data_IF_633137009645
#
_entry.id   IF_633137009645
#
_cell.length_a   1.000
_cell.length_b   1.000
_cell.length_c   1.000
_cell.angle_alpha   90.00
_cell.angle_beta   90.00
_cell.angle_gamma   90.00
#
_symmetry.space_group_name_H-M   'P 1'
#
loop_
_entity.id
_entity.type
_entity.pdbx_description
1 polymer ?
#
# COMPACT_ATOMS: atom_id res chain seq x y z
N UNK A 1 -7.11 -19.12 -1.17
CA UNK A 1 -8.02 -19.01 0.27
C UNK A 1 -7.97 -17.45 0.46
N UNK A 2 -8.42 -16.76 0.57
CA UNK A 2 -8.60 -15.08 0.45
C UNK A 2 -8.42 -14.78 1.73
N UNK A 3 -8.19 -13.39 2.03
CA UNK A 3 -7.71 -12.85 3.10
C UNK A 3 -9.19 -12.61 4.04
N UNK A 4 -10.61 -12.57 3.09
CA UNK A 4 -11.68 -12.38 3.73
C UNK A 4 -12.29 -14.04 4.77
N UNK A 5 -11.53 -15.06 4.21
CA UNK A 5 -11.80 -16.03 4.68
C UNK A 5 -10.97 -15.99 6.67
N UNK A 6 -9.92 -15.23 6.83
CA UNK A 6 -9.44 -15.37 7.97
C UNK A 6 -10.38 -13.80 8.99
N UNK A 7 -11.29 -13.75 8.32
CA UNK A 7 -11.84 -12.37 8.69
C UNK A 7 -13.03 -12.78 10.05
N UNK A 8 -12.40 -12.20 11.02
CA UNK A 8 -13.30 -11.61 12.80
C UNK A 8 -13.78 -10.51 12.93
N UNK A 9 -15.23 -10.35 13.02
CA UNK A 9 -15.49 -9.03 13.85
C UNK A 9 -14.97 -8.84 14.61
N UNK A 10 -14.63 -7.40 14.45
CA UNK A 10 -13.82 -6.00 15.26
C UNK A 10 -12.71 -6.46 15.52
N UNK A 11 -12.29 -7.44 14.84
CA UNK A 11 -10.48 -7.45 14.40
C UNK A 11 -10.10 -6.23 14.02
N UNK A 12 -8.90 -5.54 14.19
CA UNK A 12 -8.32 -4.98 13.38
C UNK A 12 -6.73 -4.97 14.22
N UNK A 13 -6.05 -4.06 12.87
CA UNK A 13 -4.62 -3.35 13.30
C UNK A 13 -4.69 -2.33 13.90
N UNK A 14 -4.29 -2.11 15.51
CA UNK A 14 -4.22 -1.00 16.46
C UNK A 14 -2.60 -0.17 16.11
N UNK A 15 -1.87 -0.48 15.34
CA UNK A 15 -0.69 -0.01 15.76
C UNK A 15 -0.60 0.99 14.48
N UNK A 16 -1.36 1.40 13.46
CA UNK A 16 -1.43 1.71 12.18
C UNK A 16 -3.15 2.79 12.62
N UNK A 17 -4.14 2.40 13.20
CA UNK A 17 -5.26 2.93 13.30
C UNK A 17 -5.25 4.54 13.53
N UNK A 18 -5.78 5.44 12.89
CA UNK A 18 -5.87 6.91 13.33
C UNK A 18 -6.52 6.49 15.23
N UNK A 19 -5.57 7.20 16.09
CA UNK A 19 -5.99 7.62 17.55
C UNK A 19 -6.95 8.15 18.00
N UNK A 20 -7.68 9.23 17.00
CA UNK A 20 -9.54 9.73 16.92
C UNK A 20 -10.13 9.40 15.98
N UNK A 21 -11.22 8.98 16.37
CA UNK A 21 -12.71 9.08 14.92
C UNK A 21 -12.65 10.35 14.37
N UNK A 22 -12.41 11.33 13.12
CA UNK A 22 -12.87 11.68 12.48
C UNK A 22 -14.15 12.57 12.92
N UNK A 23 -14.11 13.76 13.66
CA UNK A 23 -15.80 14.30 13.87
C UNK A 23 -16.50 14.60 12.15
N UNK A 24 -17.50 13.76 12.44
CA UNK A 24 -18.74 13.92 11.23
C UNK A 24 -19.79 15.14 11.20
N UNK A 25 -19.72 15.71 12.45
CA UNK A 25 -20.96 16.76 12.54
C UNK A 25 -21.22 17.80 11.65
N UNK A 26 -20.14 17.78 10.76
CA UNK A 26 -20.33 19.12 9.75
C UNK A 26 -20.61 18.49 8.50
N UNK A 27 -20.46 17.34 8.18
CA UNK A 27 -21.36 16.79 7.28
C UNK A 27 -22.75 16.37 7.24
N UNK A 28 -22.69 16.63 6.24
CA UNK A 28 -24.98 16.57 5.79
C UNK A 28 -25.13 14.80 5.81
N UNK A 29 -26.27 14.52 6.49
CA UNK A 29 -26.21 12.95 6.88
C UNK A 29 -26.60 12.12 5.86
N UNK A 30 -27.35 13.04 4.80
CA UNK A 30 -27.63 12.01 3.61
C UNK A 30 -26.59 12.03 2.92
N UNK A 31 -25.21 12.11 3.25
CA UNK A 31 -23.85 12.16 2.50
C UNK A 31 -22.93 10.61 3.48
N UNK A 32 -24.15 10.78 4.78
CA UNK A 32 -22.88 9.86 5.28
C UNK A 32 -23.41 8.25 4.83
N UNK A 33 -22.36 7.26 4.94
CA UNK A 33 -22.41 6.10 4.93
C UNK A 33 -22.93 5.24 5.41
N UNK A 34 -23.96 4.49 5.07
CA UNK A 34 -24.98 3.53 5.60
C UNK A 34 -25.01 2.48 6.50
N UNK A 35 -23.57 2.28 5.68
CA UNK A 35 -23.05 0.59 4.95
C UNK A 35 -21.82 0.32 5.74
N UNK A 36 -21.20 -0.77 6.33
CA UNK A 36 -19.72 -1.18 6.69
C UNK A 36 -19.34 -1.59 5.28
N UNK A 37 -17.85 -0.94 5.02
CA UNK A 37 -17.46 -1.35 3.85
C UNK A 37 -16.85 -3.19 4.37
N UNK A 38 -16.93 -3.71 2.97
CA UNK A 38 -16.84 -4.91 3.23
C UNK A 38 -15.24 -5.39 2.90
N UNK A 39 -14.73 -4.56 4.33
CA UNK A 39 -12.91 -5.02 4.54
C UNK A 39 -12.55 -5.74 5.44
N UNK A 40 -11.63 -6.57 5.38
CA UNK A 40 -11.45 -7.90 5.98
C UNK A 40 -10.85 -7.94 7.46
N UNK A 41 -11.71 -7.79 8.26
CA UNK A 41 -11.21 -7.49 9.70
C UNK A 41 -10.22 -8.80 10.16
N UNK A 42 -8.58 -8.80 10.31
CA UNK A 42 -7.99 -9.33 10.40
C UNK A 42 -6.92 -8.39 11.55
N UNK A 43 -6.02 -9.24 11.86
CA UNK A 43 -4.80 -8.56 12.55
C UNK A 43 -3.83 -8.57 11.92
N UNK A 44 -2.49 -7.49 12.24
CA UNK A 44 -1.41 -6.96 11.09
C UNK A 44 -0.76 -8.40 11.50
N UNK A 45 -0.68 -9.31 12.22
CA UNK A 45 0.12 -10.89 11.86
C UNK A 45 -0.71 -11.78 11.31
N UNK A 46 -1.60 -11.61 10.52
CA UNK A 46 -2.43 -12.23 9.43
C UNK A 46 -2.14 -11.58 8.44
N UNK A 47 -2.16 -10.06 8.05
CA UNK A 47 -1.76 -9.46 6.85
C UNK A 47 -0.64 -9.68 6.66
N UNK A 48 0.73 -9.85 7.25
CA UNK A 48 1.77 -10.36 7.07
C UNK A 48 1.61 -11.44 6.64
N UNK A 49 1.26 -12.49 7.56
CA UNK A 49 1.48 -13.92 7.04
C UNK A 49 0.28 -14.20 5.70
N UNK A 50 -0.46 -13.43 5.49
CA UNK A 50 -1.09 -13.73 4.21
C UNK A 50 -0.94 -13.13 3.12
N UNK A 51 -0.10 -12.39 2.96
CA UNK A 51 0.61 -11.72 1.85
C UNK A 51 2.34 -12.31 1.90
N UNK A 52 3.06 -12.35 3.00
CA UNK A 52 3.84 -13.79 2.64
C UNK A 52 4.01 -14.58 1.83
N UNK A 53 2.49 -15.66 2.61
CA UNK A 53 2.25 -16.67 2.07
C UNK A 53 1.99 -16.55 0.40
N UNK A 54 0.84 -15.47 0.15
CA UNK A 54 1.25 -15.34 -1.15
C UNK A 54 2.27 -15.06 -2.27
N UNK A 55 3.44 -14.44 -1.51
CA UNK A 55 4.06 -14.30 -2.88
C UNK A 55 5.32 -15.33 -3.07
N UNK A 56 4.77 -16.14 -2.17
CA UNK A 56 5.68 -17.55 -2.36
C UNK A 56 5.12 -18.59 -2.97
N UNK A 57 3.99 -18.25 -3.44
CA UNK A 57 3.11 -18.59 -4.56
C UNK A 57 2.97 -18.18 -6.05
N UNK A 58 3.70 -16.97 -6.06
CA UNK A 58 3.90 -16.08 -7.47
C UNK A 58 5.51 -16.61 -7.86
N UNK A 59 4.96 -16.63 -9.08
CA UNK A 59 6.88 -17.01 -10.27
C UNK A 59 7.09 -15.56 -10.11
N UNK A 60 8.65 -15.20 -9.68
CA UNK A 60 9.12 -13.79 -10.08
C UNK A 60 10.32 -13.25 -10.27
N UNK A 61 10.83 -12.70 -10.75
CA UNK A 61 12.36 -12.62 -11.78
C UNK A 61 13.17 -12.64 -10.54
N UNK A 62 12.87 -12.05 -9.54
CA UNK A 62 13.66 -12.45 -7.82
C UNK A 62 13.92 -14.16 -7.63
N UNK A 63 13.24 -14.83 -7.97
CA UNK A 63 13.35 -16.11 -7.17
C UNK A 63 13.58 -17.44 -8.71
N UNK A 64 13.26 -16.99 -9.80
CA UNK A 64 13.32 -17.63 -10.97
C UNK A 64 13.90 -17.03 -12.58
N UNK A 65 14.15 -17.51 -13.90
CA UNK A 65 14.50 -17.33 -14.43
C UNK A 65 12.93 -16.89 -15.03
N UNK A 66 13.10 -15.93 -15.82
CA UNK A 66 11.94 -15.12 -16.41
C UNK A 66 11.94 -14.20 -18.07
N UNK A 67 11.90 -15.74 -19.21
CA UNK A 67 12.62 -15.38 -20.32
C UNK A 67 10.86 -15.41 -20.94
N UNK A 68 10.67 -13.78 -20.88
CA UNK A 68 9.56 -13.47 -21.77
C UNK A 68 10.00 -12.56 -22.87
N UNK A 69 9.57 -12.97 -23.94
CA UNK A 69 10.02 -11.94 -25.29
C UNK A 69 9.01 -10.33 -25.20
N UNK A 70 9.89 -9.53 -25.95
CA UNK A 70 9.21 -8.31 -25.63
C UNK A 70 8.99 -7.23 -24.25
N UNK A 71 8.82 -8.19 -22.97
CA UNK A 71 8.73 -7.72 -21.64
C UNK A 71 10.36 -7.10 -21.37
N UNK A 72 11.49 -7.40 -21.61
CA UNK A 72 12.55 -7.41 -21.11
C UNK A 72 13.04 -7.49 -19.65
N UNK A 73 12.41 -8.72 -19.27
CA UNK A 73 12.35 -9.32 -17.66
C UNK A 73 13.66 -9.35 -17.31
N UNK A 74 14.24 -7.97 -16.89
CA UNK A 74 15.74 -7.99 -16.70
C UNK A 74 15.97 -7.62 -15.18
N UNK A 75 16.85 -7.56 -14.26
CA UNK A 75 17.31 -7.50 -12.81
C UNK A 75 16.72 -6.27 -12.54
N UNK A 76 15.99 -5.81 -11.83
CA UNK A 76 15.67 -5.08 -10.64
C UNK A 76 16.32 -4.77 -9.53
N UNK A 77 17.45 -3.92 -9.80
CA UNK A 77 18.27 -3.44 -8.48
C UNK A 77 17.32 -2.60 -7.49
N UNK A 78 18.24 -3.78 -6.12
CA UNK A 78 17.37 -3.21 -4.68
C UNK A 78 17.83 -1.82 -4.84
N UNK A 79 18.49 -1.25 -4.95
CA UNK A 79 18.95 0.22 -5.02
C UNK A 79 17.84 1.38 -5.45
N UNK A 80 17.66 0.72 -6.66
CA UNK A 80 15.99 1.63 -7.51
C UNK A 80 15.23 1.81 -6.44
N UNK A 81 14.58 0.94 -5.51
CA UNK A 81 13.33 1.22 -4.91
C UNK A 81 13.86 2.03 -3.51
N UNK A 82 15.16 1.52 -2.84
CA UNK A 82 15.80 2.41 -2.07
C UNK A 82 15.55 3.51 -2.04
N UNK A 83 16.37 4.26 -3.27
CA UNK A 83 16.56 5.47 -3.85
C UNK A 83 15.02 6.34 -4.13
N UNK A 84 13.88 5.12 -4.22
CA UNK A 84 12.38 5.86 -4.96
C UNK A 84 11.61 6.16 -3.42
N UNK A 85 12.15 5.17 -2.23
CA UNK A 85 11.53 5.79 -0.90
C UNK A 85 12.46 6.60 -0.07
N UNK A 86 13.09 7.46 -0.60
CA UNK A 86 13.49 8.97 -0.49
C UNK A 86 12.10 9.61 -0.12
N UNK A 87 12.25 10.43 1.37
CA UNK A 87 11.06 11.13 2.29
C UNK A 87 10.55 12.31 0.75
N UNK A 88 11.48 12.75 0.29
CA UNK A 88 11.37 13.98 -0.66
C UNK A 88 10.90 13.65 -2.21
N UNK A 89 10.93 12.71 -2.48
CA UNK A 89 10.09 11.85 -3.57
C UNK A 89 8.93 11.11 -3.45
N UNK A 90 8.30 10.40 -1.81
CA UNK A 90 7.46 10.04 -1.56
C UNK A 90 6.41 11.02 -1.20
N UNK A 91 6.87 12.21 -0.30
CA UNK A 91 5.87 13.06 0.30
C UNK A 91 5.53 14.20 -0.49
N UNK A 92 5.36 13.89 -2.04
CA UNK A 92 5.79 14.91 -2.57
C UNK A 92 4.14 15.11 -3.53
N UNK A 93 3.91 16.58 -3.32
CA UNK A 93 1.94 16.81 -4.19
C UNK A 93 2.64 17.28 -5.47
N UNK A 94 2.42 16.63 -6.81
CA UNK A 94 2.52 17.19 -7.82
C UNK A 94 2.05 18.52 -8.30
N UNK A 95 1.20 19.04 -7.34
CA UNK A 95 1.08 20.66 -7.94
C UNK A 95 1.62 21.90 -6.53
N UNK A 96 2.81 21.37 -6.01
CA UNK A 96 3.58 21.76 -5.19
C UNK A 96 4.61 23.07 -5.92
N UNK A 97 4.69 24.24 -5.33
CA UNK A 97 5.54 25.12 -6.18
C UNK A 97 6.63 24.53 -6.45
N UNK A 98 7.05 25.05 -7.79
CA UNK A 98 8.01 24.40 -8.57
C UNK A 98 9.65 24.70 -7.75
N UNK A 99 9.35 25.70 -6.81
CA UNK A 99 10.79 26.07 -6.23
C UNK A 99 10.85 25.18 -5.03
N UNK A 100 9.98 24.54 -4.31
CA UNK A 100 9.75 23.35 -3.37
C UNK A 100 10.18 22.05 -4.29
N UNK A 101 10.46 22.12 -5.30
CA UNK A 101 11.10 20.46 -5.84
C UNK A 101 12.26 20.78 -7.21
N UNK A 102 13.01 21.54 -6.93
CA UNK A 102 14.42 21.40 -7.49
C UNK A 102 14.94 20.40 -7.87
N UNK A 103 15.04 19.66 -6.80
CA UNK A 103 15.73 18.22 -6.70
C UNK A 103 14.72 17.54 -7.74
N UNK A 104 13.60 17.28 -7.51
CA UNK A 104 12.94 16.51 -9.02
C UNK A 104 13.06 17.05 -10.27
N UNK A 105 13.06 18.53 -10.18
CA UNK A 105 12.83 18.91 -12.03
C UNK A 105 14.30 18.61 -12.43
N UNK A 106 15.54 19.14 -11.78
CA UNK A 106 16.93 18.42 -11.91
C UNK A 106 17.21 17.38 -12.21
N UNK A 107 16.66 16.48 -11.71
CA UNK A 107 17.21 14.93 -12.60
C UNK A 107 16.60 14.87 -13.46
#
# INVERSE_FOLDING_TARGET
MLIFEHSEPGRRAFAQAPDAMADVSDLPAALLRDDTPPLPEVSEMQVVRHYTRLSQKNFSIDTQFYPLGSCTMKYNPRACNTLSMLPGFLARHPLAPASAGQGFLAC
#
